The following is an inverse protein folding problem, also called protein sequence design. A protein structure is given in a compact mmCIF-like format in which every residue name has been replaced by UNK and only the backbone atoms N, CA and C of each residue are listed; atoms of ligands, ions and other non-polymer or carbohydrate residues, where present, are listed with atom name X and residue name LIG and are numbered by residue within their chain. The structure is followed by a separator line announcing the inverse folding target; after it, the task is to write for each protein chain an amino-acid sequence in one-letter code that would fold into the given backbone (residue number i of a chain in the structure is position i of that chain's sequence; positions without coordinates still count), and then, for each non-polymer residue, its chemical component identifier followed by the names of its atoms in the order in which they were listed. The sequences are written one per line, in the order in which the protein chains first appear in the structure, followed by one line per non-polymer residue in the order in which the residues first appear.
data_IF_245141954730
#
_entry.id   IF_245141954730
#
_cell.length_a   1.000
_cell.length_b   1.000
_cell.length_c   1.000
_cell.angle_alpha   90.00
_cell.angle_beta   90.00
_cell.angle_gamma   90.00
#
_symmetry.space_group_name_H-M   'P 1'
#
loop_
_entity.id
_entity.type
_entity.pdbx_description
1 polymer ?
#
# COMPACT_ATOMS: atom_id res chain seq x y z
N UNK A 1 -19.30 -10.62 -1.18
CA UNK A 1 -18.53 -11.29 -0.20
C UNK A 1 -17.01 -10.16 -0.44
N UNK A 2 -16.30 -9.71 0.18
CA UNK A 2 -15.01 -9.33 0.14
C UNK A 2 -14.29 -10.72 0.52
N UNK A 3 -13.24 -10.86 0.27
CA UNK A 3 -11.99 -11.30 0.77
C UNK A 3 -10.50 -10.94 0.50
N UNK A 4 -10.03 -10.40 1.84
CA UNK A 4 -9.08 -9.98 1.91
C UNK A 4 -7.68 -10.86 1.24
N UNK A 5 -6.78 -10.66 0.61
CA UNK A 5 -5.76 -11.61 0.22
C UNK A 5 -4.91 -12.40 1.26
N UNK A 6 -5.02 -11.55 2.65
CA UNK A 6 -4.62 -11.90 3.81
C UNK A 6 -5.14 -13.38 3.67
N UNK A 7 -6.55 -12.61 4.39
CA UNK A 7 -7.77 -13.89 5.04
C UNK A 7 -7.21 -15.34 3.83
N UNK A 8 -7.29 -15.57 2.60
CA UNK A 8 -7.00 -16.28 1.77
C UNK A 8 -5.68 -16.76 1.90
N UNK A 9 -4.47 -15.79 2.23
CA UNK A 9 -3.45 -16.59 3.09
C UNK A 9 -3.19 -17.50 4.24
N UNK A 10 -4.31 -16.77 5.25
CA UNK A 10 -4.21 -17.21 6.56
C UNK A 10 -4.87 -18.77 6.56
N UNK A 11 -5.53 -18.79 5.89
CA UNK A 11 -6.72 -20.35 5.89
C UNK A 11 -5.65 -21.14 5.17
N UNK A 12 -4.79 -20.77 3.89
CA UNK A 12 -3.76 -21.67 3.86
C UNK A 12 -2.34 -21.84 4.66
N UNK A 13 -2.63 -21.39 5.31
CA UNK A 13 -1.36 -21.31 6.87
C UNK A 13 -1.70 -21.40 7.74
N UNK A 14 -1.69 -22.94 8.46
CA UNK A 14 -1.83 -22.99 9.86
C UNK A 14 -0.84 -22.87 10.88
N UNK A 15 -1.12 -21.81 11.54
CA UNK A 15 0.03 -21.43 12.85
C UNK A 15 0.08 -22.37 13.96
N UNK A 16 -0.41 -23.16 14.01
CA UNK A 16 0.51 -24.52 14.84
C UNK A 16 0.83 -25.74 14.18
N UNK A 17 1.09 -26.02 12.70
CA UNK A 17 1.97 -26.48 11.68
C UNK A 17 3.20 -25.86 11.55
N UNK A 18 4.38 -26.53 12.14
CA UNK A 18 5.87 -26.21 11.73
C UNK A 18 6.38 -25.61 10.63
N UNK A 19 5.62 -26.00 9.48
CA UNK A 19 5.46 -25.87 7.69
C UNK A 19 4.19 -25.43 8.08
N UNK A 20 3.89 -23.95 7.06
CA UNK A 20 2.70 -23.55 6.91
C UNK A 20 1.71 -24.16 5.65
N UNK A 21 2.60 -24.90 4.86
CA UNK A 21 1.83 -25.70 3.61
C UNK A 21 2.63 -27.10 3.61
N UNK A 22 2.12 -28.41 3.47
CA UNK A 22 2.22 -29.08 3.04
C UNK A 22 3.19 -29.29 1.97
N UNK A 23 4.57 -29.83 1.95
CA UNK A 23 5.85 -29.93 1.03
C UNK A 23 5.16 -30.50 -0.41
N UNK A 24 4.22 -31.43 -0.24
CA UNK A 24 3.68 -31.82 -1.82
C UNK A 24 2.98 -30.92 -2.24
N UNK A 25 2.49 -29.84 -1.71
CA UNK A 25 1.64 -29.00 -2.02
C UNK A 25 2.63 -27.97 -2.76
N UNK A 26 3.06 -27.38 -2.35
CA UNK A 26 4.15 -26.48 -2.13
C UNK A 26 5.26 -26.93 -3.84
N UNK A 27 5.51 -27.45 -4.05
CA UNK A 27 6.39 -28.83 -5.68
C UNK A 27 5.09 -27.94 -6.42
N UNK A 28 4.07 -27.58 -6.21
CA UNK A 28 2.93 -27.54 -7.37
C UNK A 28 3.11 -26.29 -7.56
N UNK A 29 3.23 -24.77 -6.61
CA UNK A 29 3.94 -23.49 -6.35
C UNK A 29 5.01 -22.98 -6.88
N UNK A 30 4.34 -22.19 -7.89
CA UNK A 30 5.75 -21.36 -8.33
C UNK A 30 7.11 -20.78 -7.80
N UNK A 31 6.86 -20.52 -6.36
CA UNK A 31 7.59 -20.07 -5.75
C UNK A 31 8.51 -21.31 -4.71
N UNK A 32 7.47 -22.35 -4.53
CA UNK A 32 8.11 -23.56 -4.00
C UNK A 32 8.28 -23.06 -2.40
N UNK A 33 7.61 -22.26 -2.16
CA UNK A 33 8.04 -21.83 -0.14
C UNK A 33 6.86 -22.53 0.50
N UNK A 34 7.24 -23.48 1.43
CA UNK A 34 6.71 -23.43 2.79
C UNK A 34 5.79 -22.51 3.81
N UNK A 35 6.89 -21.40 3.51
CA UNK A 35 6.17 -20.07 4.90
C UNK A 35 6.13 -19.01 3.56
N UNK A 36 5.31 -18.05 3.90
CA UNK A 36 5.03 -16.81 3.65
C UNK A 36 6.47 -15.91 3.78
N UNK A 37 6.57 -14.60 2.93
CA UNK A 37 7.52 -14.18 2.69
C UNK A 37 7.18 -13.05 3.78
N UNK A 38 7.54 -12.45 4.78
CA UNK A 38 6.74 -10.90 5.60
C UNK A 38 7.22 -9.83 4.35
N UNK A 39 5.93 -8.87 4.44
CA UNK A 39 5.94 -7.85 3.15
C UNK A 39 6.52 -7.07 3.81
N UNK A 40 8.15 -6.41 3.76
CA UNK A 40 8.48 -5.41 3.94
C UNK A 40 7.89 -4.12 4.53
N UNK A 41 8.00 -3.24 5.58
CA UNK A 41 7.64 -2.79 5.78
C UNK A 41 7.85 -1.43 5.03
N UNK A 42 7.36 -0.88 3.42
CA UNK A 42 8.11 0.35 2.52
C UNK A 42 8.79 0.94 3.62
N UNK A 43 9.72 1.71 3.88
CA UNK A 43 10.14 2.82 3.81
C UNK A 43 10.05 4.28 3.23
N UNK A 44 9.72 4.97 4.23
CA UNK A 44 9.14 6.45 3.14
C UNK A 44 10.19 6.83 2.38
N UNK A 45 9.98 6.82 1.12
CA UNK A 45 10.72 7.02 -0.11
C UNK A 45 10.68 8.45 -0.40
N UNK A 46 10.30 9.31 0.53
CA UNK A 46 9.81 10.40 0.43
C UNK A 46 9.53 11.15 -1.00
N UNK A 47 9.02 10.24 -2.18
CA UNK A 47 7.70 10.18 -3.02
C UNK A 47 6.82 10.51 -2.38
N UNK A 48 6.15 11.51 -2.94
CA UNK A 48 4.68 12.20 -3.08
C UNK A 48 4.67 13.75 -2.34
N UNK A 49 5.61 13.93 -1.13
CA UNK A 49 5.77 15.51 -0.65
C UNK A 49 6.36 16.21 -1.21
N UNK A 50 5.29 16.82 -1.04
CA UNK A 50 5.43 18.55 -2.23
C UNK A 50 6.18 19.38 -1.10
N UNK A 51 7.16 19.80 -1.16
CA UNK A 51 8.54 20.46 -0.41
C UNK A 51 7.26 21.88 -0.39
N UNK A 52 7.11 22.64 0.71
CA UNK A 52 6.42 24.09 0.69
C UNK A 52 5.00 24.38 0.64
N UNK A 53 4.04 23.20 0.42
CA UNK A 53 2.78 22.79 0.20
C UNK A 53 2.34 23.82 1.10
N UNK A 54 1.24 24.93 0.95
CA UNK A 54 0.28 25.48 1.85
C UNK A 54 -0.93 24.32 2.11
N UNK A 55 -1.42 24.78 3.18
CA UNK A 55 -2.47 24.09 4.25
C UNK A 55 -3.61 24.70 2.91
N UNK A 56 -4.54 23.73 2.58
CA UNK A 56 -5.71 24.25 2.01
C UNK A 56 -6.51 25.00 2.66
N UNK A 57 -6.55 25.60 4.05
CA UNK A 57 -7.05 25.98 4.88
C UNK A 57 -6.42 27.89 4.95
N UNK A 58 -5.03 27.45 4.53
CA UNK A 58 -4.29 28.88 4.74
C UNK A 58 -4.58 29.67 2.95
N UNK A 59 -5.34 28.79 2.12
CA UNK A 59 -5.17 29.51 0.72
C UNK A 59 -6.13 30.47 0.50
N UNK A 60 -5.43 32.09 -0.26
CA UNK A 60 -6.28 33.18 -0.48
C UNK A 60 -7.73 32.70 -1.32
N UNK A 61 -8.90 33.22 -0.49
CA UNK A 61 -10.24 33.11 -1.29
C UNK A 61 -10.07 33.10 -2.66
N UNK A 62 -8.98 33.69 -3.15
CA UNK A 62 -9.45 34.16 -4.79
C UNK A 62 -8.57 32.59 -5.52
N UNK A 63 -7.88 32.08 -5.19
CA UNK A 63 -7.73 30.33 -5.59
C UNK A 63 -8.88 29.72 -5.75
N UNK A 64 -9.81 29.91 -5.13
CA UNK A 64 -11.32 28.59 -5.07
C UNK A 64 -12.19 28.79 -6.33
N UNK A 65 -12.29 30.22 -7.31
CA UNK A 65 -12.56 30.52 -8.29
C UNK A 65 -11.61 29.99 -9.76
N UNK A 66 -10.27 29.84 -9.55
CA UNK A 66 -9.25 28.84 -10.52
C UNK A 66 -9.47 29.69 -11.72
N UNK A 67 -9.71 31.35 -11.30
CA UNK A 67 -9.77 32.05 -13.35
C UNK A 67 -8.61 32.24 -13.80
N UNK A 68 -7.53 32.06 -12.69
CA UNK A 68 -5.83 32.24 -13.09
C UNK A 68 -4.96 31.49 -13.50
N UNK A 69 -4.14 31.38 -14.98
CA UNK A 69 -3.14 30.07 -14.57
C UNK A 69 -2.37 30.14 -13.79
N UNK A 70 -1.76 29.52 -12.37
CA UNK A 70 -1.69 29.47 -11.16
C UNK A 70 -2.46 28.87 -10.12
N UNK A 71 -3.66 28.85 -10.40
CA UNK A 71 -4.35 28.95 -9.39
C UNK A 71 -4.72 26.92 -9.10
N UNK A 72 -4.71 26.36 -9.92
CA UNK A 72 -4.54 25.04 -10.91
C UNK A 72 -3.21 24.13 -10.37
N UNK A 73 -2.18 24.59 -9.64
CA UNK A 73 -0.98 23.95 -9.07
C UNK A 73 -1.73 23.73 -7.64
N UNK A 74 -0.88 22.36 -6.79
CA UNK A 74 -1.11 21.87 -5.64
C UNK A 74 -0.47 22.52 -4.79
N UNK A 75 0.59 23.16 -5.00
CA UNK A 75 1.26 23.98 -4.23
C UNK A 75 0.93 25.59 -3.37
N UNK A 76 0.03 25.85 -4.23
CA UNK A 76 -0.93 27.09 -3.51
C UNK A 76 -1.98 26.78 -2.79
#
# INVERSE_FOLDING_TARGET
MQISHEAIYLSLYDPRRRQAIDRSLTQRLRSGRPMRRPKLARRPTGRGIIRGMVSISARPAEVEDRKVPGHWEGDL
#
